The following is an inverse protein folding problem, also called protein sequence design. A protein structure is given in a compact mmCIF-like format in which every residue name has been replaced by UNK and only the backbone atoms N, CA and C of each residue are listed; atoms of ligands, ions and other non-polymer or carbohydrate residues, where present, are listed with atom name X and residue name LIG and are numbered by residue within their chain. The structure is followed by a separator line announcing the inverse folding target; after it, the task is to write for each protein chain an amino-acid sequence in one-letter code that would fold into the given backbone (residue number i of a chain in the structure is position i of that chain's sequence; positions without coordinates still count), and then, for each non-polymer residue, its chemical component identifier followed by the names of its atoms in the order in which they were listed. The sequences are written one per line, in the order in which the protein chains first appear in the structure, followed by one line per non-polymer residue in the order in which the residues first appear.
data_IF_237527276701
#
_entry.id   IF_237527276701
#
_cell.length_a   1.000
_cell.length_b   1.000
_cell.length_c   1.000
_cell.angle_alpha   90.00
_cell.angle_beta   90.00
_cell.angle_gamma   90.00
#
_symmetry.space_group_name_H-M   'P 1'
#
loop_
_entity.id
_entity.type
_entity.pdbx_description
1 polymer ?
#
# COMPACT_ATOMS: atom_id res chain seq x y z
N UNK A 1 -43.82 -10.74 -11.33
CA UNK A 1 -42.40 -10.83 -10.92
C UNK A 1 -41.72 -9.86 -12.43
N UNK A 2 -41.19 -8.62 -12.13
CA UNK A 2 -40.81 -7.79 -13.34
C UNK A 2 -40.01 -8.83 -14.27
N UNK A 3 -40.78 -9.42 -15.58
CA UNK A 3 -40.06 -10.02 -16.78
C UNK A 3 -39.10 -9.38 -17.25
N UNK A 4 -38.35 -8.55 -17.03
CA UNK A 4 -37.30 -7.77 -18.37
C UNK A 4 -36.17 -8.13 -17.95
N UNK A 5 -35.12 -8.65 -19.22
CA UNK A 5 -33.02 -8.85 -18.78
C UNK A 5 -32.90 -8.18 -18.28
N UNK A 6 -32.00 -8.07 -17.54
CA UNK A 6 -31.30 -7.17 -16.96
C UNK A 6 -30.33 -6.40 -17.53
N UNK A 7 -29.45 -5.26 -16.73
CA UNK A 7 -28.51 -4.48 -17.72
C UNK A 7 -27.43 -5.31 -17.92
N UNK A 8 -26.32 -5.16 -18.85
CA UNK A 8 -25.04 -5.66 -18.62
C UNK A 8 -24.23 -4.39 -18.52
N UNK A 9 -23.05 -4.75 -17.48
CA UNK A 9 -22.43 -4.10 -17.24
C UNK A 9 -20.51 -4.41 -17.74
N UNK A 10 -20.22 -3.43 -18.09
CA UNK A 10 -18.92 -3.26 -18.96
C UNK A 10 -17.61 -3.11 -17.68
N UNK A 11 -16.91 -3.75 -17.09
CA UNK A 11 -15.81 -3.37 -16.42
C UNK A 11 -14.48 -2.73 -17.04
N UNK A 12 -13.68 -2.07 -16.34
CA UNK A 12 -12.48 -2.22 -16.89
C UNK A 12 -11.39 -2.64 -16.99
N UNK A 13 -11.51 -3.96 -16.48
CA UNK A 13 -10.48 -4.97 -16.49
C UNK A 13 -10.06 -5.53 -17.55
N UNK A 14 -9.10 -6.02 -17.97
CA UNK A 14 -8.05 -6.26 -19.16
C UNK A 14 -8.03 -8.31 -18.65
N UNK A 15 -8.33 -8.81 -18.59
CA UNK A 15 -8.16 -10.32 -18.58
C UNK A 15 -7.21 -10.73 -18.69
N UNK A 16 -6.35 -10.64 -19.52
CA UNK A 16 -4.47 -10.70 -19.52
C UNK A 16 -3.68 -10.24 -17.58
N UNK A 17 -4.01 -9.21 -18.00
CA UNK A 17 -3.29 -8.45 -16.94
C UNK A 17 -4.17 -8.52 -15.27
N UNK A 18 -5.17 -9.20 -15.31
CA UNK A 18 -6.19 -10.03 -14.23
C UNK A 18 -5.09 -11.21 -13.73
N UNK A 19 -5.16 -11.78 -15.07
CA UNK A 19 -4.32 -13.52 -14.92
C UNK A 19 -2.97 -12.99 -14.76
N UNK A 20 -2.34 -12.42 -15.26
CA UNK A 20 -0.87 -11.93 -14.33
C UNK A 20 -0.81 -11.56 -13.08
N UNK A 21 -1.62 -10.98 -12.65
CA UNK A 21 -1.81 -10.42 -11.02
C UNK A 21 -2.09 -11.42 -10.73
N UNK A 22 -3.15 -12.40 -11.04
CA UNK A 22 -3.20 -13.94 -10.58
C UNK A 22 -2.10 -15.07 -10.39
N UNK A 23 -1.41 -15.14 -10.84
CA UNK A 23 -0.24 -15.59 -11.10
C UNK A 23 0.99 -15.22 -10.34
N UNK A 24 1.54 -14.25 -10.53
CA UNK A 24 2.30 -13.63 -9.40
C UNK A 24 1.85 -14.03 -8.04
N UNK A 25 0.59 -13.84 -7.43
CA UNK A 25 0.36 -14.16 -6.32
C UNK A 25 0.05 -15.40 -6.08
N UNK A 26 -0.28 -16.68 -7.41
CA UNK A 26 0.22 -17.82 -6.83
C UNK A 26 0.72 -18.81 -5.72
N UNK A 27 0.36 -19.35 -4.88
CA UNK A 27 0.65 -19.68 -3.75
C UNK A 27 1.25 -18.92 -2.63
N UNK A 28 0.67 -17.55 -2.87
CA UNK A 28 1.42 -16.66 -2.03
C UNK A 28 -0.22 -15.62 -1.13
N UNK A 29 0.12 -15.55 -0.22
CA UNK A 29 -0.87 -14.54 0.91
C UNK A 29 -0.55 -13.09 0.14
N UNK A 30 -1.81 -12.55 -0.53
CA UNK A 30 -1.59 -10.76 -0.87
C UNK A 30 -2.40 -10.46 -1.56
N UNK A 31 -2.33 -9.30 -2.30
CA UNK A 31 -2.85 -8.68 -3.03
C UNK A 31 -1.73 -7.72 -4.19
N UNK A 32 -2.53 -7.86 -5.46
CA UNK A 32 -1.99 -7.07 -6.52
C UNK A 32 -3.52 -6.19 -6.94
N UNK A 33 -3.02 -4.70 -7.46
CA UNK A 33 -3.49 -3.82 -8.19
C UNK A 33 -2.85 -2.98 -9.17
N UNK A 34 -3.74 -3.16 -10.63
CA UNK A 34 -2.58 -2.31 -11.56
C UNK A 34 -3.93 -1.61 -11.84
N UNK A 35 -3.60 0.18 -12.14
CA UNK A 35 -4.01 0.89 -12.44
C UNK A 35 -3.61 1.85 -13.98
N UNK A 36 -4.62 2.30 -14.67
CA UNK A 36 -4.32 3.27 -15.59
C UNK A 36 -3.91 4.75 -14.70
N UNK A 37 -2.65 5.09 -14.84
CA UNK A 37 -2.23 6.58 -13.56
C UNK A 37 -3.00 7.55 -14.59
N UNK A 38 -3.70 7.58 -15.82
CA UNK A 38 -4.17 8.78 -16.25
C UNK A 38 -5.52 9.10 -16.05
N UNK A 39 -6.25 7.88 -16.13
CA UNK A 39 -8.18 7.24 -15.84
C UNK A 39 -8.50 7.17 -14.51
N UNK A 40 -7.69 6.39 -13.95
CA UNK A 40 -7.56 5.67 -12.51
C UNK A 40 -8.80 4.50 -13.01
N UNK A 41 -8.72 4.19 -13.88
CA UNK A 41 -9.05 2.84 -14.27
C UNK A 41 -8.29 1.73 -13.50
N UNK A 42 -9.31 0.70 -13.27
CA UNK A 42 -8.67 -0.47 -12.30
C UNK A 42 -8.59 -1.55 -13.55
N UNK A 43 -7.17 -1.61 -14.24
CA UNK A 43 -6.98 -3.05 -15.28
C UNK A 43 -6.83 -4.14 -14.46
N UNK A 44 -6.23 -4.19 -13.35
CA UNK A 44 -6.03 -5.51 -12.59
C UNK A 44 -6.47 -5.72 -11.13
N UNK A 45 -7.10 -6.92 -10.67
CA UNK A 45 -7.36 -6.45 -8.91
C UNK A 45 -7.11 -7.39 -8.38
N UNK A 46 -6.16 -8.29 -8.18
CA UNK A 46 -6.27 -9.61 -7.64
C UNK A 46 -5.81 -9.80 -5.92
N UNK A 47 -6.61 -10.77 -5.76
CA UNK A 47 -6.67 -11.21 -3.74
C UNK A 47 -6.04 -12.34 -4.07
N UNK A 48 -5.13 -13.21 -2.99
CA UNK A 48 -4.91 -14.17 -2.28
C UNK A 48 -4.55 -14.87 -1.17
N UNK A 49 -5.05 -15.60 -0.93
CA UNK A 49 -5.69 -16.79 -2.01
C UNK A 49 -7.20 -16.73 -2.03
N UNK A 50 -7.25 -17.18 -3.32
CA UNK A 50 -8.39 -16.97 -4.28
C UNK A 50 -9.88 -18.55 -4.19
N UNK A 51 -11.00 -17.92 -4.53
CA UNK A 51 -11.71 -19.33 -4.87
C UNK A 51 -12.24 -19.10 -6.27
N UNK A 52 -13.07 -20.35 -7.04
CA UNK A 52 -13.90 -20.11 -7.94
C UNK A 52 -15.01 -19.43 -7.91
N UNK A 53 -15.32 -18.28 -8.45
CA UNK A 53 -16.82 -17.74 -8.09
C UNK A 53 -17.79 -18.27 -8.52
N UNK A 54 -17.86 -19.43 -9.35
CA UNK A 54 -19.21 -20.41 -9.53
C UNK A 54 -19.73 -20.95 -8.42
N UNK A 55 -18.50 -21.19 -7.19
CA UNK A 55 -18.79 -22.12 -6.09
C UNK A 55 -19.07 -21.33 -4.57
N UNK A 56 -19.11 -20.18 -4.96
CA UNK A 56 -19.10 -19.77 -3.59
C UNK A 56 -19.91 -19.83 -2.58
N UNK A 57 -20.84 -20.79 -2.54
CA UNK A 57 -22.05 -21.49 -1.43
C UNK A 57 -20.75 -22.02 -0.70
N UNK A 58 -20.23 -22.66 -1.03
CA UNK A 58 -19.46 -24.16 -0.22
C UNK A 58 -18.03 -23.46 0.21
N UNK A 59 -17.32 -22.25 -0.50
CA UNK A 59 -16.46 -21.31 0.09
C UNK A 59 -17.10 -20.69 1.26
N UNK A 60 -18.37 -20.38 1.08
CA UNK A 60 -19.02 -19.88 2.52
C UNK A 60 -19.31 -20.50 4.13
N UNK A 61 -19.57 -22.14 3.37
CA UNK A 61 -19.71 -23.17 4.70
C UNK A 61 -18.19 -23.17 4.88
N UNK A 62 -17.39 -23.47 3.95
CA UNK A 62 -15.54 -23.60 4.70
C UNK A 62 -15.33 -22.52 5.39
N UNK A 63 -15.78 -20.87 5.40
CA UNK A 63 -15.61 -20.12 5.98
C UNK A 63 -16.24 -19.87 7.70
N UNK A 64 -17.52 -20.28 7.45
CA UNK A 64 -18.62 -20.78 8.80
C UNK A 64 -17.41 -21.37 9.15
N UNK A 65 -17.06 -22.67 9.16
CA UNK A 65 -16.58 -24.01 9.52
C UNK A 65 -15.51 -23.48 10.37
N UNK A 66 -14.68 -22.62 9.53
CA UNK A 66 -13.32 -22.24 10.11
C UNK A 66 -13.04 -20.93 10.00
N UNK A 67 -13.57 -20.23 10.80
CA UNK A 67 -13.84 -18.58 10.65
C UNK A 67 -12.40 -17.37 11.04
N UNK A 68 -11.48 -18.49 11.62
CA UNK A 68 -10.07 -18.12 12.00
C UNK A 68 -9.04 -18.26 11.30
N UNK A 69 -9.17 -19.67 10.98
CA UNK A 69 -8.29 -20.34 9.76
C UNK A 69 -9.13 -20.00 7.78
N UNK A 70 -9.53 -19.80 7.81
CA UNK A 70 -9.88 -19.81 6.31
C UNK A 70 -10.04 -18.28 5.93
N UNK A 71 -9.12 -17.63 4.51
CA UNK A 71 -9.18 -16.07 4.00
C UNK A 71 -9.27 -16.19 3.24
N UNK A 72 -10.04 -17.20 2.40
CA UNK A 72 -10.43 -17.16 1.04
C UNK A 72 -11.14 -15.76 0.11
N UNK A 73 -12.30 -15.92 1.18
CA UNK A 73 -13.10 -14.54 0.99
C UNK A 73 -12.42 -13.27 1.19
N UNK A 74 -11.47 -13.10 1.95
CA UNK A 74 -10.89 -11.53 2.24
C UNK A 74 -10.62 -10.84 0.91
N UNK A 75 -10.96 -10.35 0.37
CA UNK A 75 -10.66 -9.16 -0.62
C UNK A 75 -9.50 -8.51 0.24
N UNK A 76 -7.88 -9.02 0.08
CA UNK A 76 -7.12 -8.34 0.47
C UNK A 76 -6.64 -6.77 -0.17
N UNK A 77 -7.38 -6.65 -1.41
CA UNK A 77 -6.77 -5.56 -2.04
C UNK A 77 -7.33 -4.39 -1.79
N UNK A 78 -8.55 -4.84 -1.14
CA UNK A 78 -9.41 -3.36 -0.65
C UNK A 78 -10.06 -3.55 0.54
N UNK A 79 -9.96 -4.71 1.15
CA UNK A 79 -10.66 -4.51 2.97
C UNK A 79 -9.55 -5.19 3.73
N UNK A 80 -8.22 -4.98 3.20
CA UNK A 80 -7.32 -5.47 4.33
C UNK A 80 -6.16 -4.22 4.55
N UNK A 81 -5.70 -3.55 5.48
CA UNK A 81 -5.09 -3.33 6.01
C UNK A 81 -3.23 -3.40 6.48
N UNK A 82 -2.53 -2.67 5.55
CA UNK A 82 -1.18 -3.26 6.07
C UNK A 82 -0.04 -1.97 6.25
N UNK A 83 0.69 -2.23 7.34
CA UNK A 83 1.58 -1.28 7.26
C UNK A 83 2.61 -1.37 5.76
N UNK A 84 2.65 -0.06 5.00
CA UNK A 84 3.05 0.30 3.68
C UNK A 84 4.66 0.10 4.11
N UNK A 85 5.49 -0.25 5.29
CA UNK A 85 6.58 0.17 5.35
C UNK A 85 7.57 1.28 4.40
N UNK A 86 8.61 0.48 4.02
CA UNK A 86 9.30 1.65 2.82
C UNK A 86 8.43 1.88 1.64
N UNK A 87 7.47 1.50 1.20
CA UNK A 87 6.81 2.25 0.21
C UNK A 87 6.38 3.97 0.60
N UNK A 88 5.97 3.85 1.72
CA UNK A 88 5.54 5.22 2.76
C UNK A 88 6.57 6.25 2.71
N UNK A 89 7.32 5.99 1.91
CA UNK A 89 8.75 7.52 2.43
C UNK A 89 8.68 7.94 0.94
N UNK A 90 7.92 7.47 -0.36
CA UNK A 90 7.23 8.13 -1.57
C UNK A 90 6.51 9.16 -0.91
N UNK A 91 5.50 8.91 -0.10
CA UNK A 91 5.02 10.40 0.57
C UNK A 91 5.74 11.07 1.79
N UNK A 92 6.42 10.34 2.47
CA UNK A 92 7.29 11.70 3.14
C UNK A 92 8.43 12.38 2.22
N UNK A 93 8.69 11.36 1.17
CA UNK A 93 9.60 12.21 0.23
C UNK A 93 8.69 13.26 -0.32
N UNK A 94 8.01 13.08 -1.05
CA UNK A 94 7.13 14.18 -1.27
C UNK A 94 6.44 15.15 -0.79
N UNK A 95 5.93 15.43 0.67
CA UNK A 95 5.58 16.47 1.31
C UNK A 95 6.93 16.96 1.75
N UNK A 96 7.95 16.52 2.25
CA UNK A 96 9.57 17.12 2.35
C UNK A 96 9.89 18.07 1.01
N UNK A 97 9.93 17.35 -0.26
CA UNK A 97 10.26 18.79 -0.94
C UNK A 97 9.43 19.34 -1.43
N UNK A 98 8.04 19.50 -1.19
CA UNK A 98 6.71 20.37 -1.54
C UNK A 98 6.84 21.15 -0.29
N UNK A 99 7.18 21.05 0.74
CA UNK A 99 7.04 22.29 2.07
C UNK A 99 8.87 22.46 1.71
N UNK A 100 9.72 22.43 1.21
CA UNK A 100 11.25 22.98 1.07
C UNK A 100 11.57 22.21 2.86
N UNK A 101 10.90 21.50 3.34
CA UNK A 101 11.78 20.79 4.42
C UNK A 101 13.55 19.98 4.36
N UNK A 102 13.12 19.51 2.53
CA UNK A 102 14.59 19.49 2.51
C UNK A 102 14.60 19.20 0.55
N UNK A 103 15.65 18.97 0.40
CA UNK A 103 16.04 19.16 -1.36
C UNK A 103 16.85 17.68 -1.19
N UNK A 104 16.18 17.12 -2.82
CA UNK A 104 16.96 16.46 -3.16
C UNK A 104 19.11 15.77 -3.04
N UNK A 105 19.44 17.22 -3.14
CA UNK A 105 20.65 16.84 -2.82
C UNK A 105 21.17 17.50 -1.01
N UNK A 106 19.93 17.22 -0.22
CA UNK A 106 20.64 17.66 1.26
C UNK A 106 20.97 16.13 1.49
N UNK A 107 21.80 16.58 2.31
CA UNK A 107 22.94 15.38 2.75
C UNK A 107 22.72 15.50 4.35
N UNK A 108 22.36 13.89 4.44
CA UNK A 108 22.14 13.10 5.60
C UNK A 108 23.18 12.03 6.29
N UNK A 109 23.33 11.98 7.43
CA UNK A 109 24.22 10.90 8.18
C UNK A 109 23.03 9.52 7.69
N UNK A 110 23.47 8.51 7.64
CA UNK A 110 22.73 6.95 7.39
C UNK A 110 23.50 6.13 8.11
N UNK A 111 23.61 6.32 9.46
CA UNK A 111 24.60 5.18 10.30
C UNK A 111 23.33 4.00 10.31
N UNK A 112 24.01 2.92 10.41
CA UNK A 112 23.31 1.50 10.28
C UNK A 112 22.19 1.61 11.99
N UNK A 113 22.35 2.13 13.26
CA UNK A 113 21.23 2.54 13.68
C UNK A 113 21.79 3.95 14.40
N UNK A 114 20.46 4.91 14.48
CA UNK A 114 20.71 5.88 16.08
C UNK A 114 19.21 5.75 16.30
N UNK A 115 19.38 6.82 17.79
CA UNK A 115 18.53 6.99 18.40
C UNK A 115 17.42 8.19 18.07
N UNK A 116 16.65 8.04 17.88
CA UNK A 116 15.03 9.04 17.52
C UNK A 116 13.88 8.82 18.67
N UNK A 117 13.59 9.96 19.49
CA UNK A 117 12.86 10.14 20.60
C UNK A 117 12.82 9.17 21.55
N UNK A 118 13.96 8.90 22.07
CA UNK A 118 14.50 8.23 23.28
C UNK A 118 14.20 6.45 22.89
N UNK A 119 14.36 5.75 21.43
CA UNK A 119 14.39 4.63 20.85
C UNK A 119 15.38 4.39 19.85
N UNK A 120 15.33 3.40 19.20
CA UNK A 120 16.27 2.71 18.49
C UNK A 120 15.31 3.17 17.10
N UNK A 121 16.39 3.76 15.83
CA UNK A 121 15.66 3.64 14.32
C UNK A 121 17.05 2.87 13.97
N UNK A 122 16.83 1.90 12.84
CA UNK A 122 17.63 1.10 12.43
C UNK A 122 17.46 0.94 11.08
N UNK A 123 18.27 0.89 10.02
CA UNK A 123 18.88 0.68 8.56
C UNK A 123 18.24 -0.80 8.68
N UNK A 124 17.64 -1.61 7.73
CA UNK A 124 17.67 -2.92 7.12
C UNK A 124 19.19 -3.50 7.10
N UNK A 125 19.40 -4.55 7.90
CA UNK A 125 20.58 -5.17 7.97
C UNK A 125 21.66 -4.20 8.83
N UNK A 126 21.13 -3.23 9.45
CA UNK A 126 22.13 -2.34 10.16
C UNK A 126 23.55 -1.82 8.96
N UNK A 127 22.63 -1.91 7.96
CA UNK A 127 23.61 -0.65 6.99
C UNK A 127 23.80 0.24 7.37
N UNK A 128 25.43 0.87 7.55
CA UNK A 128 25.88 2.43 7.40
C UNK A 128 26.11 2.23 6.10
N UNK A 129 25.69 3.71 5.25
CA UNK A 129 26.12 3.98 4.42
C UNK A 129 26.96 5.42 4.45
N UNK A 130 27.24 6.19 5.22
CA UNK A 130 27.99 7.09 5.75
C UNK A 130 26.76 8.32 5.43
N UNK A 131 27.47 9.82 5.03
CA UNK A 131 26.51 10.87 4.78
C UNK A 131 26.54 10.25 3.09
N UNK A 132 25.19 10.55 3.56
CA UNK A 132 23.79 10.70 1.56
C UNK A 132 23.15 11.53 1.50
N UNK A 133 23.06 11.91 0.14
CA UNK A 133 21.57 12.89 -0.25
C UNK A 133 20.46 12.14 -0.04
N UNK A 134 19.64 13.18 0.05
CA UNK A 134 18.19 12.26 0.53
C UNK A 134 17.55 11.97 -0.99
N UNK A 135 18.05 12.30 -2.48
CA UNK A 135 17.70 11.25 -3.74
C UNK A 135 18.66 9.55 -3.14
N UNK A 136 19.99 9.25 -2.74
CA UNK A 136 20.49 8.25 -2.48
C UNK A 136 20.08 7.49 -1.45
N UNK A 137 19.14 8.42 0.11
CA UNK A 137 19.00 7.91 0.67
C UNK A 137 17.12 6.94 0.54
N UNK A 138 17.15 7.77 -0.31
CA UNK A 138 15.30 6.79 -1.47
C UNK A 138 15.83 5.64 -1.80
N UNK A 139 16.49 5.53 -2.78
CA UNK A 139 17.14 4.69 -3.50
C UNK A 139 17.56 3.59 -2.68
N UNK A 140 18.16 3.40 -1.90
CA UNK A 140 19.09 2.77 -0.64
C UNK A 140 17.48 2.21 0.45
N UNK A 141 16.59 3.36 0.45
CA UNK A 141 15.14 2.49 1.42
C UNK A 141 15.99 2.96 3.13
N UNK A 142 17.08 4.21 3.11
CA UNK A 142 17.27 4.35 4.43
C UNK A 142 16.26 4.87 5.57
N UNK A 143 15.92 3.74 6.35
CA UNK A 143 15.07 3.98 7.46
C UNK A 143 15.51 5.16 8.37
N UNK A 144 17.17 5.60 8.64
CA UNK A 144 17.71 6.36 9.74
C UNK A 144 17.60 7.42 9.24
N UNK A 145 17.90 8.10 8.17
CA UNK A 145 17.50 9.23 6.69
C UNK A 145 16.20 9.36 7.16
N UNK A 146 14.89 8.81 6.44
CA UNK A 146 13.72 9.20 6.73
C UNK A 146 13.41 9.18 8.16
N UNK A 147 13.87 8.59 8.91
CA UNK A 147 13.43 8.98 10.75
C UNK A 147 13.77 10.35 10.95
N UNK A 148 14.91 10.97 10.71
CA UNK A 148 15.62 12.02 11.03
C UNK A 148 14.90 12.95 9.78
N UNK A 149 14.05 13.05 8.42
CA UNK A 149 13.34 13.47 7.86
C UNK A 149 12.16 13.85 8.73
N UNK A 150 11.27 12.99 9.34
CA UNK A 150 9.87 12.93 9.75
C UNK A 150 10.45 14.07 11.18
N UNK A 151 11.44 13.99 11.57
CA UNK A 151 11.56 14.79 12.98
C UNK A 151 11.75 15.94 12.32
N UNK A 152 12.30 16.19 11.51
CA UNK A 152 12.60 17.91 10.83
C UNK A 152 11.78 18.49 9.97
N UNK A 153 10.81 17.20 9.58
CA UNK A 153 9.31 17.80 8.86
C UNK A 153 8.13 18.20 9.64
N UNK A 154 8.24 17.12 10.99
CA UNK A 154 7.18 17.37 11.98
C UNK A 154 5.79 16.71 11.82
N UNK A 155 5.56 16.07 12.94
CA UNK A 155 4.18 15.34 12.73
C UNK A 155 2.83 16.27 11.99
N UNK A 156 2.63 17.26 12.38
CA UNK A 156 1.61 18.03 11.43
C UNK A 156 2.09 17.81 9.78
N UNK A 157 3.05 18.26 9.35
CA UNK A 157 3.24 18.52 7.66
C UNK A 157 3.29 16.65 7.53
N UNK A 158 3.87 15.75 8.32
CA UNK A 158 3.48 14.56 7.75
C UNK A 158 2.10 14.08 7.86
N UNK A 159 1.27 14.06 8.48
CA UNK A 159 -0.13 13.86 8.32
C UNK A 159 -0.90 14.66 7.35
N UNK A 160 -0.85 16.12 7.52
CA UNK A 160 -1.06 16.58 6.09
C UNK A 160 -0.61 16.03 4.61
N UNK A 161 0.28 15.70 4.65
CA UNK A 161 0.65 14.94 3.29
C UNK A 161 0.43 13.87 3.21
N UNK A 162 0.13 12.82 4.11
CA UNK A 162 -0.35 11.63 4.09
C UNK A 162 -2.37 11.80 3.72
N UNK A 163 -2.19 12.46 4.79
CA UNK A 163 -4.08 12.93 3.98
C UNK A 163 -4.44 13.74 2.50
N UNK A 164 -3.43 14.40 2.32
CA UNK A 164 -3.29 14.71 0.63
C UNK A 164 -3.15 13.19 -0.45
N UNK A 165 -2.40 12.42 0.22
CA UNK A 165 -2.26 11.04 -0.63
C UNK A 165 -3.61 9.94 -0.19
N UNK A 166 -4.43 10.38 0.49
CA UNK A 166 -5.59 9.93 0.28
C UNK A 166 -5.46 9.22 1.90
N UNK A 167 -4.76 9.31 3.00
CA UNK A 167 -4.81 8.55 4.33
C UNK A 167 -5.95 9.10 4.91
N UNK A 168 -6.23 8.50 5.85
CA UNK A 168 -7.55 9.33 6.86
C UNK A 168 -9.09 9.19 6.21
N UNK A 169 -9.20 9.08 4.87
CA UNK A 169 -10.15 8.83 3.76
C UNK A 169 -11.04 8.07 3.53
N UNK A 170 -12.07 8.04 3.68
CA UNK A 170 -13.14 7.01 2.71
C UNK A 170 -12.67 7.61 1.21
N UNK A 171 -12.22 6.37 0.48
CA UNK A 171 -12.35 6.37 -1.19
C UNK A 171 -13.44 6.36 -1.56
N UNK A 172 -14.11 6.98 -2.84
CA UNK A 172 -15.19 6.31 -3.52
C UNK A 172 -15.01 5.34 -4.72
N UNK A 173 -15.04 4.46 -4.32
CA UNK A 173 -15.24 3.25 -5.00
C UNK A 173 -16.72 2.76 -4.92
N UNK A 174 -16.84 1.80 -5.76
CA UNK A 174 -17.71 0.94 -5.98
C UNK A 174 -18.37 0.11 -4.75
N UNK A 175 -17.42 -0.65 -4.90
CA UNK A 175 -17.21 -1.85 -3.88
C UNK A 175 -16.38 -0.87 -2.21
N UNK A 176 -16.36 -1.47 -1.30
CA UNK A 176 -16.38 -1.38 0.05
C UNK A 176 -14.99 -1.16 0.25
N UNK A 177 -14.16 0.07 0.36
CA UNK A 177 -12.74 0.06 0.76
C UNK A 177 -12.71 0.18 2.54
N UNK A 178 -11.62 -0.48 3.05
CA UNK A 178 -11.32 -0.66 4.29
C UNK A 178 -10.31 1.66 4.10
N UNK A 179 -10.37 2.50 5.24
CA UNK A 179 -9.58 3.44 5.55
C UNK A 179 -8.64 3.71 5.70
N UNK A 180 -7.58 3.99 5.05
CA UNK A 180 -5.98 3.33 5.86
C UNK A 180 -5.81 4.51 6.99
N UNK A 181 -5.18 4.46 7.83
CA UNK A 181 -4.82 5.63 9.15
C UNK A 181 -3.86 5.83 9.02
N UNK A 182 -3.78 6.89 9.76
CA UNK A 182 -2.09 7.59 9.59
C UNK A 182 -1.66 7.35 11.36
#
# INVERSE_FOLDING_TARGET
GIGGVGNDVTLTLNSKIQQAAQDALSGYAGACVVMDPETGAVLGMASSPTYDAANFAAEIEKANANPDGESTLLNRAIQTLYAPGSTFKIVTLATALEDGVASEDTVFSSPGTMDIGNAPVTNFNKNSYGDITLARATELSSNTVFGQLGVEMGAEKLVDGADKFGFNRKIDFTLNTATSLM
#
